data_IF_315287854253
#
_entry.id   IF_315287854253
#
_cell.length_a   1.000
_cell.length_b   1.000
_cell.length_c   1.000
_cell.angle_alpha   90.00
_cell.angle_beta   90.00
_cell.angle_gamma   90.00
#
_symmetry.space_group_name_H-M   'P 1'
#
loop_
_entity.id
_entity.type
_entity.pdbx_description
1 polymer ?
#
# COMPACT_ATOMS: atom_id res chain seq x y z
N UNK A 1 -32.62 -14.12 -14.25
CA UNK A 1 -32.76 -12.91 -15.56
C UNK A 1 -31.89 -12.14 -15.41
N UNK A 2 -32.28 -11.49 -14.52
CA UNK A 2 -31.97 -9.77 -13.97
C UNK A 2 -30.50 -10.32 -13.22
N UNK A 3 -30.44 -11.01 -12.95
CA UNK A 3 -28.87 -11.36 -11.88
C UNK A 3 -27.70 -11.64 -13.37
N UNK A 4 -27.95 -12.08 -14.62
CA UNK A 4 -26.76 -12.72 -15.77
C UNK A 4 -26.85 -10.66 -16.22
N UNK A 5 -27.88 -10.30 -16.38
CA UNK A 5 -27.75 -8.97 -16.69
C UNK A 5 -27.03 -8.03 -16.03
N UNK A 6 -26.69 -7.90 -14.86
CA UNK A 6 -26.23 -7.38 -13.66
C UNK A 6 -24.56 -7.42 -14.01
N UNK A 7 -24.33 -9.07 -13.76
CA UNK A 7 -22.99 -9.23 -14.07
C UNK A 7 -22.48 -9.13 -15.07
N UNK A 8 -23.11 -9.14 -16.27
CA UNK A 8 -22.94 -8.98 -18.14
C UNK A 8 -22.52 -7.48 -17.70
N UNK A 9 -23.31 -6.23 -16.88
CA UNK A 9 -23.10 -5.11 -17.12
C UNK A 9 -21.94 -4.80 -16.01
N UNK A 10 -21.67 -5.40 -15.40
CA UNK A 10 -19.98 -5.18 -14.47
C UNK A 10 -18.93 -5.68 -14.86
N UNK A 11 -18.97 -6.80 -16.06
CA UNK A 11 -17.82 -7.06 -16.70
C UNK A 11 -17.25 -6.43 -17.55
N UNK A 12 -18.20 -5.23 -18.47
CA UNK A 12 -18.23 -4.27 -19.41
C UNK A 12 -17.40 -3.42 -18.52
N UNK A 13 -18.33 -2.88 -17.18
CA UNK A 13 -17.26 -1.43 -16.78
C UNK A 13 -15.79 -2.29 -16.36
N UNK A 14 -15.99 -3.31 -15.90
CA UNK A 14 -14.56 -3.71 -15.47
C UNK A 14 -13.31 -3.47 -16.71
N UNK A 15 -13.96 -4.42 -18.11
CA UNK A 15 -12.93 -4.20 -19.07
C UNK A 15 -12.54 -2.73 -19.75
N UNK A 16 -13.44 -2.12 -19.05
CA UNK A 16 -13.63 -0.52 -19.58
C UNK A 16 -12.41 0.16 -19.06
N UNK A 17 -12.27 -0.15 -17.52
CA UNK A 17 -11.28 0.38 -16.39
C UNK A 17 -9.96 -0.20 -16.52
N UNK A 18 -9.83 -1.59 -16.79
CA UNK A 18 -8.67 -2.35 -16.63
C UNK A 18 -7.68 -1.44 -17.02
N UNK A 19 -7.53 -0.75 -18.43
CA UNK A 19 -6.34 -0.09 -18.11
C UNK A 19 -5.42 0.63 -16.93
N UNK A 20 -6.63 1.37 -16.68
CA UNK A 20 -6.17 2.38 -15.62
C UNK A 20 -5.95 1.45 -14.10
N UNK A 21 -6.36 0.00 -14.26
CA UNK A 21 -6.24 -1.10 -13.14
C UNK A 21 -4.78 -1.42 -12.99
N UNK A 22 -4.45 -1.40 -14.25
CA UNK A 22 -2.71 -1.76 -14.82
C UNK A 22 -1.85 -0.91 -14.14
N UNK A 23 -2.59 0.32 -14.53
CA UNK A 23 -1.43 1.38 -13.90
C UNK A 23 -1.62 1.42 -12.28
N UNK A 24 -2.78 0.85 -11.92
CA UNK A 24 -2.78 1.22 -10.34
C UNK A 24 -1.80 0.28 -9.77
N UNK A 25 -1.89 -1.03 -10.03
CA UNK A 25 -1.25 -2.35 -9.94
C UNK A 25 0.74 -2.14 -9.88
N UNK A 26 0.91 -1.38 -11.52
CA UNK A 26 1.94 -1.14 -11.59
C UNK A 26 2.42 -0.08 -10.59
N UNK A 27 1.70 0.89 -10.05
CA UNK A 27 1.65 2.19 -9.01
C UNK A 27 2.30 1.47 -7.43
N UNK A 28 1.53 0.52 -7.76
CA UNK A 28 1.25 -0.24 -6.14
C UNK A 28 2.57 -1.06 -6.04
N UNK A 29 2.79 -1.95 -6.91
CA UNK A 29 4.19 -2.51 -7.29
C UNK A 29 5.16 -1.73 -7.20
N UNK A 30 5.41 -0.82 -7.97
CA UNK A 30 7.02 0.50 -7.99
C UNK A 30 6.66 0.73 -6.02
N UNK A 31 6.28 1.16 -5.67
CA UNK A 31 6.27 1.52 -4.35
C UNK A 31 6.35 -0.09 -3.40
N UNK A 32 5.48 -0.55 -3.52
CA UNK A 32 6.23 -1.96 -2.95
C UNK A 32 7.15 -2.46 -2.93
N UNK A 33 8.23 -2.25 -4.23
CA UNK A 33 9.63 -2.26 -4.30
C UNK A 33 10.53 -1.42 -3.57
N UNK A 34 10.08 0.12 -3.60
CA UNK A 34 11.00 1.05 -2.92
C UNK A 34 10.43 0.90 -1.01
N UNK A 35 9.47 0.61 -1.06
CA UNK A 35 9.13 0.24 0.16
C UNK A 35 10.05 -0.95 1.27
N UNK A 36 10.19 -1.97 0.09
CA UNK A 36 11.08 -3.38 0.52
C UNK A 36 12.63 -2.60 0.95
N UNK A 37 13.02 -1.78 -0.05
CA UNK A 37 14.40 -1.52 -0.28
C UNK A 37 14.87 -0.36 1.02
N UNK A 38 13.95 0.31 1.41
CA UNK A 38 13.82 1.11 2.69
C UNK A 38 13.75 0.23 4.28
N UNK A 39 12.83 -0.34 4.22
CA UNK A 39 11.66 -0.86 5.86
C UNK A 39 12.02 -2.39 5.80
N UNK A 40 12.73 -3.37 4.97
CA UNK A 40 12.90 -4.95 5.22
C UNK A 40 13.67 -4.92 6.08
N UNK A 41 12.83 -5.91 6.97
CA UNK A 41 13.58 -6.28 8.37
C UNK A 41 14.18 -5.22 9.19
N UNK A 42 13.61 -4.05 8.97
CA UNK A 42 13.66 -3.31 10.22
C UNK A 42 12.38 -3.45 11.48
N UNK A 43 11.52 -3.66 11.30
CA UNK A 43 10.04 -2.83 11.50
C UNK A 43 9.85 -4.69 12.66
N UNK A 44 10.66 -4.36 13.70
CA UNK A 44 10.77 -5.49 14.96
C UNK A 44 10.88 -4.15 15.98
N UNK A 45 9.68 -4.13 16.98
CA UNK A 45 9.82 -3.32 18.31
C UNK A 45 9.29 -3.94 19.76
N UNK A 46 9.81 -3.72 20.71
CA UNK A 46 9.91 -3.89 22.05
C UNK A 46 8.03 -3.46 22.34
N UNK A 47 7.36 -4.70 22.49
CA UNK A 47 6.10 -4.48 23.20
C UNK A 47 6.08 -3.49 24.46
N UNK A 48 7.01 -3.44 24.96
CA UNK A 48 6.65 -2.60 26.49
C UNK A 48 7.50 -1.25 26.34
N UNK A 49 8.66 -0.81 25.43
CA UNK A 49 8.80 0.49 25.48
C UNK A 49 8.81 1.34 24.01
N UNK A 50 8.33 0.27 23.09
CA UNK A 50 8.08 0.73 21.50
C UNK A 50 8.76 1.03 20.34
N UNK A 51 10.51 0.40 21.28
CA UNK A 51 11.11 1.30 20.56
C UNK A 51 12.08 -0.06 19.28
N UNK A 52 12.83 0.13 17.95
CA UNK A 52 13.45 -0.25 17.45
C UNK A 52 14.27 -1.38 18.07
N UNK A 53 14.40 -2.60 18.07
CA UNK A 53 15.37 -3.39 18.42
C UNK A 53 16.82 -2.56 17.75
N UNK A 54 17.99 -2.59 18.19
CA UNK A 54 19.30 -2.15 17.59
C UNK A 54 20.01 -3.48 17.20
N UNK A 55 20.04 -4.58 17.85
CA UNK A 55 20.57 -5.55 17.90
C UNK A 55 20.18 -6.34 16.83
N UNK A 56 19.24 -6.51 15.91
CA UNK A 56 18.31 -7.27 15.06
C UNK A 56 17.86 -7.23 13.99
N UNK A 57 18.32 -5.50 14.25
CA UNK A 57 17.91 -4.77 12.63
C UNK A 57 18.45 -5.51 11.83
N UNK A 58 17.70 -5.81 10.32
CA UNK A 58 18.47 -6.38 9.16
C UNK A 58 18.81 -8.09 9.13
N UNK A 59 18.35 -8.86 10.25
CA UNK A 59 18.63 -10.32 10.44
C UNK A 59 17.93 -10.78 9.88
N UNK A 60 16.70 -10.38 9.43
CA UNK A 60 15.08 -11.16 8.75
C UNK A 60 14.09 -11.46 9.62
N UNK A 61 14.66 -11.43 10.95
CA UNK A 61 14.20 -12.60 12.26
C UNK A 61 13.67 -11.19 13.41
N UNK A 62 12.38 -11.39 13.87
CA UNK A 62 12.28 -10.72 15.27
C UNK A 62 11.89 -11.70 16.01
N UNK A 63 12.77 -11.75 16.70
CA UNK A 63 12.71 -12.60 17.91
C UNK A 63 12.09 -12.14 19.11
N UNK A 64 11.68 -12.93 20.09
CA UNK A 64 10.85 -12.51 21.08
C UNK A 64 11.70 -12.28 22.43
N UNK A 65 11.42 -10.90 22.94
CA UNK A 65 10.10 -10.86 23.27
C UNK A 65 9.68 -9.38 22.34
N UNK A 66 10.99 -9.29 20.74
CA UNK A 66 10.14 -7.97 19.89
C UNK A 66 8.79 -8.80 18.92
N UNK A 67 8.03 -7.61 18.62
CA UNK A 67 7.35 -8.01 17.74
C UNK A 67 7.16 -7.09 16.75
N UNK A 68 7.12 -8.29 15.39
CA UNK A 68 6.55 -7.19 13.81
C UNK A 68 5.13 -7.32 13.61
N UNK A 69 4.81 -5.53 13.21
CA UNK A 69 3.81 -5.14 12.94
C UNK A 69 3.04 -5.89 11.44
N UNK A 70 1.36 -6.35 11.84
CA UNK A 70 1.13 -6.59 10.74
C UNK A 70 1.05 -5.96 9.26
N UNK A 71 1.17 -4.57 9.03
CA UNK A 71 1.82 -3.61 8.15
C UNK A 71 3.40 -4.19 7.83
N UNK A 72 4.08 -4.87 7.13
CA UNK A 72 5.39 -4.85 7.09
C UNK A 72 5.68 -4.97 6.00
N UNK A 73 7.10 -4.76 5.68
CA UNK A 73 7.87 -4.98 3.85
C UNK A 73 9.13 -5.74 3.82
N UNK A 74 8.87 -6.83 4.74
CA UNK A 74 9.84 -7.94 4.66
C UNK A 74 10.25 -8.83 3.45
N UNK A 75 8.59 -9.08 2.52
CA UNK A 75 8.39 -9.67 1.40
C UNK A 75 7.29 -8.59 0.82
N UNK A 76 7.63 -8.92 -1.05
CA UNK A 76 6.59 -8.63 -2.03
C UNK A 76 5.08 -8.38 -1.75
N UNK A 77 4.18 -9.62 -0.85
CA UNK A 77 2.93 -9.59 -0.87
C UNK A 77 2.74 -8.71 0.33
N UNK A 78 3.20 -8.63 1.68
CA UNK A 78 3.30 -7.89 2.81
C UNK A 78 3.71 -6.31 2.33
N UNK A 79 4.40 -6.56 1.42
CA UNK A 79 4.98 -4.64 1.16
C UNK A 79 3.39 -4.18 0.47
N UNK A 80 2.98 -5.29 -0.57
CA UNK A 80 2.24 -4.91 -1.44
C UNK A 80 0.35 -4.60 -0.58
N UNK A 81 0.70 -5.28 0.39
CA UNK A 81 -0.75 -5.10 1.42
C UNK A 81 -0.33 -3.88 1.98
N UNK A 82 0.72 -3.63 2.64
CA UNK A 82 0.77 -2.38 3.08
C UNK A 82 0.76 -1.05 2.49
N UNK A 83 1.27 -1.25 1.37
CA UNK A 83 1.37 0.10 0.10
C UNK A 83 -0.47 0.29 -0.42
N UNK A 84 -1.13 -0.81 -0.15
CA UNK A 84 -2.58 -0.82 -0.54
C UNK A 84 -3.47 -0.71 0.72
N UNK A 85 -3.12 -0.90 2.15
CA UNK A 85 -3.71 -0.26 2.89
C UNK A 85 -3.28 1.05 3.24
N UNK A 86 -1.97 1.83 2.62
CA UNK A 86 -2.07 3.04 3.05
C UNK A 86 -2.77 4.10 1.88
N UNK A 87 -2.67 3.07 0.25
CA UNK A 87 -3.57 3.75 -0.68
C UNK A 87 -5.02 3.92 -0.41
N UNK A 88 -6.03 2.85 0.71
CA UNK A 88 -7.26 2.82 1.10
C UNK A 88 -7.14 3.82 2.65
N UNK A 89 -5.88 4.55 2.51
CA UNK A 89 -6.31 5.93 4.05
C UNK A 89 -6.54 4.91 5.06
N UNK A 90 -6.60 3.59 5.39
CA UNK A 90 -6.73 3.04 6.70
C UNK A 90 -5.71 3.28 7.57
N UNK A 91 -5.70 3.70 8.21
CA UNK A 91 -4.77 3.35 9.54
C UNK A 91 -3.26 3.97 8.85
N UNK A 92 -2.78 4.31 7.96
CA UNK A 92 -1.72 5.00 7.39
C UNK A 92 -0.39 5.31 7.94
N UNK A 93 -1.26 6.55 9.02
CA UNK A 93 -0.26 6.66 9.78
C UNK A 93 0.32 6.33 10.15
N UNK A 94 -0.34 4.99 11.49
CA UNK A 94 0.83 4.09 12.73
C UNK A 94 1.36 3.07 11.32
N UNK A 95 1.56 2.69 10.40
CA UNK A 95 2.48 2.43 9.16
C UNK A 95 3.77 3.56 9.49
N UNK A 96 3.53 4.85 8.81
CA UNK A 96 4.48 6.01 8.91
C UNK A 96 5.36 5.85 10.04
N UNK A 97 4.06 5.56 11.07
CA UNK A 97 5.00 6.21 12.77
C UNK A 97 6.24 5.00 13.09
N UNK A 98 5.82 3.97 12.52
CA UNK A 98 6.32 2.70 12.68
C UNK A 98 7.69 2.86 12.15
N UNK A 99 7.38 2.73 10.61
CA UNK A 99 8.54 2.93 9.97
C UNK A 99 9.75 4.35 9.93
N UNK A 100 9.23 5.06 10.73
CA UNK A 100 9.83 6.40 11.18
C UNK A 100 10.35 5.88 12.50
N UNK A 101 9.89 5.19 13.29
CA UNK A 101 10.22 4.60 13.94
C UNK A 101 11.86 3.82 14.03
N UNK A 102 11.68 3.07 12.98
CA UNK A 102 12.28 1.93 12.57
C UNK A 102 14.38 2.78 11.75
N UNK A 103 13.21 3.82 10.82
CA UNK A 103 14.96 4.58 10.07
C UNK A 103 14.68 5.95 10.18
N UNK A 104 13.75 6.49 11.05
CA UNK A 104 14.01 8.14 11.22
C UNK A 104 13.15 9.08 9.96
N UNK A 105 12.82 10.19 10.11
CA UNK A 105 12.46 11.05 9.90
C UNK A 105 12.19 10.94 8.08
N UNK A 106 13.47 10.02 7.51
CA UNK A 106 13.09 10.09 6.03
C UNK A 106 12.09 9.26 5.50
N UNK A 107 11.48 8.23 6.22
CA UNK A 107 10.55 7.15 6.13
C UNK A 107 8.71 8.20 5.52
N UNK A 108 9.14 9.63 6.59
CA UNK A 108 7.83 10.49 6.10
C UNK A 108 7.83 10.94 4.68
N UNK A 109 8.80 11.20 3.81
CA UNK A 109 8.99 11.48 2.40
C UNK A 109 8.51 10.27 1.91
N UNK A 110 8.99 9.04 2.01
CA UNK A 110 8.13 7.87 1.53
C UNK A 110 6.39 7.85 1.43
N UNK A 111 6.10 8.11 2.37
CA UNK A 111 4.79 8.14 2.61
C UNK A 111 3.69 9.43 2.22
N UNK A 112 4.48 10.78 2.36
CA UNK A 112 3.62 11.41 1.62
C UNK A 112 4.01 11.55 -0.06
N UNK A 113 4.96 11.12 -0.75
CA UNK A 113 4.94 10.83 -2.00
C UNK A 113 3.93 9.69 -2.09
N UNK A 114 3.89 8.67 -1.60
CA UNK A 114 2.62 7.12 -1.65
C UNK A 114 1.10 8.13 -1.81
N UNK A 115 0.90 9.13 -0.57
CA UNK A 115 -0.14 9.28 -0.28
C UNK A 115 -0.43 10.23 -1.33
N UNK A 116 0.09 11.55 -1.76
CA UNK A 116 0.12 12.34 -2.81
C UNK A 116 -0.02 11.58 -4.45
N UNK A 117 0.46 10.74 -4.74
CA UNK A 117 1.06 10.75 -5.61
C UNK A 117 -0.40 9.28 -5.94
N UNK A 118 -0.72 8.34 -5.05
CA UNK A 118 -1.45 7.42 -5.01
C UNK A 118 -3.10 8.21 -4.82
N UNK A 119 -3.29 8.76 -4.16
CA UNK A 119 -4.89 9.89 -4.34
C UNK A 119 -4.79 10.63 -6.13
N UNK A 120 -3.39 10.85 -6.53
CA UNK A 120 -3.88 11.56 -7.95
C UNK A 120 -3.86 10.20 -9.12
N UNK A 121 -3.20 9.40 -8.99
CA UNK A 121 -3.97 8.19 -9.56
C UNK A 121 -5.35 7.67 -9.38
N UNK A 122 -5.83 7.37 -7.92
CA UNK A 122 -6.99 7.13 -7.75
C UNK A 122 -8.28 8.14 -8.37
N UNK A 123 -7.94 9.61 -8.22
CA UNK A 123 -8.67 10.68 -8.62
C UNK A 123 -8.87 10.06 -10.36
N UNK A 124 -8.01 9.84 -10.95
CA UNK A 124 -7.50 10.10 -12.45
C UNK A 124 -8.16 8.72 -12.72
N UNK A 125 -8.63 7.20 -11.88
CA UNK A 125 -9.08 6.31 -12.44
C UNK A 125 -10.30 7.02 -11.98
N UNK A 126 -10.91 7.63 -11.34
CA UNK A 126 -12.39 7.36 -10.83
C UNK A 126 -12.63 8.59 -12.02
N UNK A 127 -12.17 9.48 -12.59
CA UNK A 127 -12.40 10.45 -13.75
C UNK A 127 -12.51 9.86 -15.04
N UNK A 128 -12.04 8.85 -14.96
CA UNK A 128 -11.83 7.90 -16.24
C UNK A 128 -12.86 7.37 -16.04
N UNK A 129 -13.52 6.18 -14.89
CA UNK A 129 -14.66 5.72 -15.39
C UNK A 129 -16.06 6.75 -15.07
N UNK A 130 -16.02 7.64 -15.04
CA UNK A 130 -16.84 8.91 -14.95
C UNK A 130 -17.57 9.26 -16.41
N UNK A 131 -16.16 9.77 -16.86
CA UNK A 131 -16.24 9.92 -18.25
C UNK A 131 -16.44 8.75 -19.04
N UNK A 132 -16.32 7.87 -19.09
CA UNK A 132 -16.22 6.39 -19.77
C UNK A 132 -18.04 5.92 -19.82
N UNK A 133 -18.69 6.31 -18.65
CA UNK A 133 -19.78 6.27 -18.14
C UNK A 133 -20.53 7.34 -19.17
N UNK A 134 -20.37 8.66 -19.64
CA UNK A 134 -21.11 9.97 -19.97
C UNK A 134 -20.55 9.50 -21.46
N UNK A 135 -19.58 9.02 -21.91
CA UNK A 135 -19.34 8.88 -23.32
C UNK A 135 -19.99 7.91 -24.08
N UNK A 136 -20.87 6.88 -22.77
CA UNK A 136 -21.57 5.92 -23.44
C UNK A 136 -23.68 6.57 -23.83
N UNK A 137 -23.45 7.62 -23.26
CA UNK A 137 -24.82 8.69 -23.31
C UNK A 137 -24.90 9.15 -24.92
#
# INVERSE_FOLDING_TARGET
RSLRVLIDTMLRTLKDVAYFAVLLLLFLFIFSLIGMQFFANQLCFDPGTGLPSEEFQGSGSCPAPFERPRAHFDNIFWAFLAVFQVLSEENWNAIMYDCWRAVGWPATIYFVALVVVGNFVLLNLFLAIVLGNFEGM
#
